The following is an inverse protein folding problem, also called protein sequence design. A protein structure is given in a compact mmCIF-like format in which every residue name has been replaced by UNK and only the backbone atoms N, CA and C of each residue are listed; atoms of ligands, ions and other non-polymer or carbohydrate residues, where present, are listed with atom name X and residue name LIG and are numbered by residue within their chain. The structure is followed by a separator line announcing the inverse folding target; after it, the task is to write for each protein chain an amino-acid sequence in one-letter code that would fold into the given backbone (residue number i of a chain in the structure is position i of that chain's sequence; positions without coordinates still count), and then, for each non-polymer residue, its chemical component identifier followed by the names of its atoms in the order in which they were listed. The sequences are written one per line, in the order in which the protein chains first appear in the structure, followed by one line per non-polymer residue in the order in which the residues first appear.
data_IF_300346797021
#
_entry.id   IF_300346797021
#
_cell.length_a   1.000
_cell.length_b   1.000
_cell.length_c   1.000
_cell.angle_alpha   90.00
_cell.angle_beta   90.00
_cell.angle_gamma   90.00
#
_symmetry.space_group_name_H-M   'P 1'
#
loop_
_entity.id
_entity.type
_entity.pdbx_description
1 polymer ?
#
# COMPACT_ATOMS: atom_id res chain seq x y z
N UNK A 1 -16.31 0.50 -14.71
CA UNK A 1 -15.37 1.67 -14.09
C UNK A 1 -13.91 0.93 -14.36
N UNK A 2 -13.03 1.75 -14.88
CA UNK A 2 -11.40 1.02 -14.83
C UNK A 2 -10.70 0.81 -13.48
N UNK A 3 -10.46 -0.67 -13.33
CA UNK A 3 -9.42 -0.55 -12.30
C UNK A 3 -8.24 0.39 -11.77
N UNK A 4 -7.63 1.77 -13.11
CA UNK A 4 -6.97 2.61 -12.90
C UNK A 4 -7.16 3.76 -12.03
N UNK A 5 -8.65 3.83 -12.25
CA UNK A 5 -9.03 5.42 -11.99
C UNK A 5 -9.71 5.07 -10.55
N UNK A 6 -10.03 3.57 -10.04
CA UNK A 6 -10.20 3.64 -8.35
C UNK A 6 -8.88 3.43 -8.09
N UNK A 7 -7.71 3.23 -8.03
CA UNK A 7 -6.19 3.28 -7.57
C UNK A 7 -5.78 4.58 -7.69
N UNK A 8 -6.06 5.22 -8.84
CA UNK A 8 -5.90 6.67 -9.06
C UNK A 8 -6.42 7.70 -7.72
N UNK A 9 -8.08 7.38 -7.31
CA UNK A 9 -8.87 8.06 -6.47
C UNK A 9 -8.65 7.21 -5.07
N UNK A 10 -7.95 6.73 -4.71
CA UNK A 10 -7.19 5.98 -3.64
C UNK A 10 -8.78 4.63 -2.96
N UNK A 11 -9.41 4.38 -4.04
CA UNK A 11 -10.48 3.60 -3.70
C UNK A 11 -10.37 2.25 -3.67
N UNK A 12 -8.84 1.82 -4.28
CA UNK A 12 -8.71 0.60 -4.85
C UNK A 12 -6.53 0.37 -4.15
N UNK A 13 -6.78 -0.75 -3.13
CA UNK A 13 -4.87 -0.75 -2.50
C UNK A 13 -4.20 -1.01 -3.77
N UNK A 14 -2.96 -0.91 -3.82
CA UNK A 14 -1.79 -1.70 -4.82
C UNK A 14 -1.08 -2.68 -3.81
N UNK A 15 -1.67 -3.74 -4.64
CA UNK A 15 -0.89 -4.91 -4.18
C UNK A 15 0.46 -5.29 -5.30
N UNK A 16 1.16 -6.20 -4.12
CA UNK A 16 2.67 -6.53 -4.79
C UNK A 16 2.06 -8.09 -5.97
N UNK A 17 2.95 -9.21 -5.93
CA UNK A 17 3.10 -9.74 -7.48
C UNK A 17 1.80 -10.89 -7.29
N UNK A 18 1.76 -11.22 -5.68
CA UNK A 18 1.16 -12.55 -5.20
C UNK A 18 -0.29 -11.88 -5.26
N UNK A 19 -1.02 -10.78 -4.77
CA UNK A 19 -2.21 -10.61 -4.96
C UNK A 19 -3.09 -9.36 -6.24
N UNK A 20 -2.03 -9.11 -7.48
CA UNK A 20 -2.30 -8.57 -8.42
C UNK A 20 -1.48 -7.78 -9.19
N UNK A 21 -0.54 -7.59 -8.90
CA UNK A 21 0.60 -7.28 -9.32
C UNK A 21 0.44 -5.88 -9.91
N UNK A 22 -0.52 -5.03 -8.90
CA UNK A 22 -0.86 -3.44 -9.48
C UNK A 22 0.74 -2.95 -9.59
N UNK A 23 1.67 -2.69 -8.76
CA UNK A 23 3.04 -1.89 -8.45
C UNK A 23 3.38 -2.53 -9.80
N UNK A 24 3.45 -3.71 -10.17
CA UNK A 24 4.60 -3.75 -11.41
C UNK A 24 3.91 -3.46 -12.91
N UNK A 25 2.53 -3.13 -13.12
CA UNK A 25 1.85 -2.92 -14.33
C UNK A 25 1.82 -1.27 -13.52
N UNK A 26 2.11 -0.43 -12.59
CA UNK A 26 2.11 0.65 -12.73
C UNK A 26 3.25 1.52 -12.95
N UNK A 27 4.50 0.53 -12.65
CA UNK A 27 5.77 0.47 -12.66
C UNK A 27 6.21 0.44 -14.26
N UNK A 28 5.97 -0.54 -14.49
CA UNK A 28 5.99 -0.89 -16.47
C UNK A 28 5.22 0.48 -17.37
N UNK A 29 4.09 0.93 -16.89
CA UNK A 29 2.94 1.83 -18.04
C UNK A 29 3.52 3.17 -17.49
N UNK A 30 4.10 3.33 -16.60
CA UNK A 30 5.04 4.75 -15.94
C UNK A 30 6.08 4.87 -15.83
N UNK A 31 6.71 4.50 -16.25
CA UNK A 31 8.36 4.25 -16.19
C UNK A 31 8.75 4.56 -14.71
N UNK A 32 8.53 3.18 -13.87
CA UNK A 32 9.02 3.79 -12.62
C UNK A 32 9.20 2.30 -11.80
N UNK A 33 9.49 2.34 -10.70
CA UNK A 33 10.00 0.96 -10.18
C UNK A 33 8.41 0.35 -9.41
N UNK A 34 8.38 -1.09 -9.29
CA UNK A 34 7.21 -1.43 -8.19
C UNK A 34 7.61 -0.77 -7.09
N UNK A 35 9.10 -1.09 -6.70
CA UNK A 35 9.42 -0.36 -5.08
C UNK A 35 8.68 0.74 -4.62
N UNK A 36 8.70 2.09 -5.77
CA UNK A 36 8.46 3.06 -5.53
C UNK A 36 6.68 3.06 -4.95
N UNK A 37 5.59 2.55 -5.92
CA UNK A 37 4.43 2.14 -5.58
C UNK A 37 4.25 1.25 -4.34
N UNK A 38 4.87 0.58 -3.44
CA UNK A 38 4.79 -0.07 -2.33
C UNK A 38 5.00 0.50 -1.76
N UNK A 39 5.96 1.21 -1.71
CA UNK A 39 6.49 1.98 -0.47
C UNK A 39 5.44 3.12 -0.53
N UNK A 40 4.98 3.84 -1.39
CA UNK A 40 3.43 4.95 -1.39
C UNK A 40 2.33 4.61 -0.14
N UNK A 41 2.77 2.99 -0.85
CA UNK A 41 1.71 2.42 -0.23
C UNK A 41 1.00 2.38 1.25
N UNK A 42 2.56 2.03 1.84
CA UNK A 42 3.14 1.26 3.34
C UNK A 42 3.15 3.05 3.74
N UNK A 43 3.23 3.82 3.21
CA UNK A 43 3.02 5.58 3.99
C UNK A 43 1.81 6.03 4.10
N UNK A 44 1.16 5.48 3.00
CA UNK A 44 -0.54 5.84 2.91
C UNK A 44 -1.17 4.88 4.23
N UNK A 45 -0.94 3.38 4.08
CA UNK A 45 -1.42 2.02 5.51
C UNK A 45 -0.64 3.24 6.70
N UNK A 46 0.52 4.04 6.83
CA UNK A 46 0.51 3.91 8.26
C UNK A 46 -0.04 5.61 8.44
N UNK A 47 0.15 6.23 7.64
CA UNK A 47 -0.14 7.82 7.81
C UNK A 47 -1.83 7.57 8.37
N UNK A 48 -2.76 6.59 7.55
CA UNK A 48 -3.78 6.78 7.86
C UNK A 48 -4.73 5.50 8.61
N UNK A 49 -3.71 4.91 9.05
CA UNK A 49 -4.00 3.77 9.93
C UNK A 49 -4.96 4.84 11.52
N UNK A 50 -5.75 4.24 11.80
CA UNK A 50 -6.31 4.16 13.10
C UNK A 50 -5.58 3.59 14.55
N UNK A 51 -4.70 3.93 15.48
CA UNK A 51 -3.85 3.57 16.14
C UNK A 51 -5.28 2.93 17.58
N UNK A 52 -6.57 3.96 17.54
CA UNK A 52 -7.74 3.50 18.31
C UNK A 52 -7.95 2.15 18.19
N UNK A 53 -7.74 1.39 17.18
CA UNK A 53 -7.65 0.07 16.61
C UNK A 53 -7.31 -1.20 17.22
N UNK A 54 -6.13 -0.68 17.78
CA UNK A 54 -4.89 -1.70 17.93
C UNK A 54 -5.65 -2.11 19.67
N UNK A 55 -5.49 -3.09 19.70
CA UNK A 55 -5.97 -4.09 21.25
C UNK A 55 -4.57 -3.74 21.56
N UNK A 56 -5.00 -4.46 23.30
CA UNK A 56 -3.49 -3.94 24.41
C UNK A 56 -2.60 -4.88 24.43
N UNK A 57 -1.80 -4.16 23.14
CA UNK A 57 -0.05 -4.72 22.50
C UNK A 57 0.60 -4.45 23.63
N UNK A 58 1.47 -5.29 24.37
CA UNK A 58 2.96 -5.23 24.88
C UNK A 58 4.02 -5.53 24.45
N UNK A 59 5.24 -4.93 24.17
CA UNK A 59 6.34 -5.04 23.30
C UNK A 59 7.18 -6.22 24.41
N UNK A 60 7.62 -7.60 23.89
CA UNK A 60 8.11 -7.76 24.25
C UNK A 60 9.77 -7.91 24.69
N UNK A 61 10.47 -7.40 24.04
CA UNK A 61 11.67 -6.62 24.58
C UNK A 61 11.61 -4.97 24.19
N UNK A 62 12.40 -4.61 25.44
CA UNK A 62 12.78 -3.34 26.14
C UNK A 62 14.34 -2.87 25.24
N UNK A 63 13.60 -2.13 24.73
CA UNK A 63 15.78 -0.96 24.45
C UNK A 63 16.75 -0.91 25.33
#
# INVERSE_FOLDING_TARGET
MSPIGEIVNGRRRITTPWHGGSAWRLGKALDTTPEFWANLQADHDLLTFDPSTLDDIRPLVQA
#
